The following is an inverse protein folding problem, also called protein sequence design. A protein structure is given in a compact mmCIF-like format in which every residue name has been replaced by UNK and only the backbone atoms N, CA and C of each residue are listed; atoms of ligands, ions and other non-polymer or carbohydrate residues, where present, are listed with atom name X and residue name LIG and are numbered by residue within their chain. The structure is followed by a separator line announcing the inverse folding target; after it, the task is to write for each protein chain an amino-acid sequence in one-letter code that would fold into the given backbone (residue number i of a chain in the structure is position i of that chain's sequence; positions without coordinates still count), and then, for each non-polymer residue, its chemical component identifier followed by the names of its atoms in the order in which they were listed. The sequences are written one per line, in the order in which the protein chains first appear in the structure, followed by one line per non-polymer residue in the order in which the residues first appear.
data_IF_793405243222
#
_entry.id   IF_793405243222
#
_cell.length_a   1.000
_cell.length_b   1.000
_cell.length_c   1.000
_cell.angle_alpha   90.00
_cell.angle_beta   90.00
_cell.angle_gamma   90.00
#
_symmetry.space_group_name_H-M   'P 1'
#
loop_
_entity.id
_entity.type
_entity.pdbx_description
1 polymer ?
#
# COMPACT_ATOMS: atom_id res chain seq x y z
N UNK A 1 21.69 -7.40 4.84
CA UNK A 1 20.66 -6.90 4.16
C UNK A 1 19.49 -7.30 4.27
N UNK A 2 18.36 -7.02 5.34
CA UNK A 2 16.94 -7.45 4.99
C UNK A 2 16.22 -7.32 4.05
N UNK A 3 15.87 -7.84 3.28
CA UNK A 3 15.24 -8.10 1.76
C UNK A 3 13.99 -7.44 2.89
N UNK A 4 13.36 -6.37 2.64
CA UNK A 4 12.23 -6.40 2.89
C UNK A 4 10.98 -6.61 1.75
N UNK A 5 10.19 -7.47 2.46
CA UNK A 5 9.47 -8.36 2.03
C UNK A 5 8.39 -7.73 1.26
N UNK A 6 8.18 -6.94 0.10
CA UNK A 6 6.87 -6.32 -0.44
C UNK A 6 5.98 -7.53 -0.84
N UNK A 7 4.55 -6.76 -0.90
CA UNK A 7 2.96 -7.49 -1.13
C UNK A 7 2.85 -6.89 -1.89
N UNK A 8 2.36 -6.90 -3.57
CA UNK A 8 1.68 -6.37 -4.46
C UNK A 8 0.31 -6.57 -3.61
N UNK A 9 -0.29 -5.92 -4.55
CA UNK A 9 -2.06 -6.32 -3.80
C UNK A 9 -2.24 -6.97 -5.58
N UNK A 10 -3.36 -7.92 -5.18
CA UNK A 10 -3.97 -8.70 -5.74
C UNK A 10 -4.98 -8.43 -6.78
N UNK A 11 -5.33 -6.72 -6.62
CA UNK A 11 -6.23 -6.24 -7.62
C UNK A 11 -4.85 -5.33 -8.89
N UNK A 12 -3.47 -5.66 -8.54
CA UNK A 12 -2.91 -5.41 -9.22
C UNK A 12 -2.70 -6.00 -10.62
N UNK A 13 -3.30 -5.53 -11.81
CA UNK A 13 -3.09 -5.99 -13.03
C UNK A 13 -1.57 -5.57 -14.35
N UNK A 14 -1.27 -6.07 -15.22
CA UNK A 14 -0.50 -5.87 -16.15
C UNK A 14 0.03 -4.36 -16.47
N UNK A 15 0.72 -3.97 -15.44
CA UNK A 15 1.26 -2.41 -15.38
C UNK A 15 2.20 -1.47 -14.44
N UNK A 16 2.59 -0.93 -14.11
CA UNK A 16 3.31 0.18 -13.14
C UNK A 16 2.43 1.24 -12.04
N UNK A 17 1.24 0.70 -11.76
CA UNK A 17 0.09 1.41 -11.49
C UNK A 17 0.02 0.28 -9.63
N UNK A 18 0.70 -0.29 -9.41
CA UNK A 18 0.06 -1.22 -8.28
C UNK A 18 0.58 -0.36 -7.03
N UNK A 19 -0.39 -0.93 -6.03
CA UNK A 19 0.27 -0.54 -4.54
C UNK A 19 0.90 -1.90 -4.16
N UNK A 20 1.48 -1.72 -3.12
CA UNK A 20 2.56 -2.80 -2.64
C UNK A 20 2.84 -2.23 -0.81
N UNK A 21 2.46 -3.36 0.21
CA UNK A 21 2.80 -3.24 1.47
C UNK A 21 3.85 -4.13 2.04
N UNK A 22 4.60 -3.48 3.32
CA UNK A 22 5.75 -4.38 3.90
C UNK A 22 5.39 -4.53 5.21
N UNK A 23 5.66 -5.69 6.22
CA UNK A 23 5.66 -5.44 7.62
C UNK A 23 7.43 -4.77 7.69
N UNK A 24 6.96 -3.97 8.61
CA UNK A 24 8.09 -3.09 9.54
C UNK A 24 7.67 -2.27 10.61
N UNK A 25 7.84 -3.85 11.40
CA UNK A 25 7.17 -3.62 13.06
C UNK A 25 7.99 -2.45 13.47
N UNK A 26 7.44 -1.39 14.77
CA UNK A 26 5.67 -1.38 14.38
C UNK A 26 4.88 -0.64 13.27
N UNK A 27 5.92 -0.59 12.41
CA UNK A 27 4.74 -0.18 11.36
C UNK A 27 4.53 -0.61 10.11
N UNK A 28 3.42 -0.48 8.93
CA UNK A 28 3.82 -0.75 7.70
C UNK A 28 3.97 0.30 7.11
N UNK A 29 5.12 -0.15 5.70
CA UNK A 29 5.07 0.43 4.34
C UNK A 29 4.36 0.43 3.42
N UNK A 30 3.77 1.00 2.97
CA UNK A 30 3.35 1.72 1.91
C UNK A 30 4.02 2.68 0.23
N UNK A 31 4.08 1.47 -0.57
CA UNK A 31 4.24 2.26 -1.77
C UNK A 31 3.92 2.06 -3.00
N UNK A 32 4.21 2.50 -3.99
CA UNK A 32 4.18 2.18 -5.96
C UNK A 32 4.69 1.93 -6.46
N UNK A 33 4.77 0.71 -7.41
CA UNK A 33 5.29 -0.04 -8.23
C UNK A 33 6.22 1.18 -9.24
N UNK A 34 5.34 1.99 -9.70
CA UNK A 34 5.97 3.20 -10.31
C UNK A 34 6.78 4.30 -10.02
N UNK A 35 6.58 4.22 -8.21
CA UNK A 35 7.66 5.13 -7.55
C UNK A 35 7.93 4.28 -6.35
N UNK A 36 9.15 3.25 -6.51
CA UNK A 36 9.50 2.28 -5.61
C UNK A 36 10.33 2.71 -4.64
N UNK A 37 10.67 4.23 -4.71
CA UNK A 37 11.45 5.00 -3.68
C UNK A 37 11.08 5.96 -2.57
N UNK A 38 9.68 6.34 -3.10
CA UNK A 38 8.83 7.00 -2.34
C UNK A 38 7.77 5.64 -1.15
N UNK A 39 8.31 5.97 -0.20
CA UNK A 39 7.83 4.56 0.88
C UNK A 39 6.97 5.56 1.80
N UNK A 40 6.05 5.67 2.32
CA UNK A 40 5.10 5.90 3.72
C UNK A 40 5.44 5.05 4.57
N UNK A 41 5.80 5.57 6.02
CA UNK A 41 5.75 4.96 6.80
C UNK A 41 4.33 5.00 7.60
N UNK A 42 3.28 4.26 7.56
CA UNK A 42 2.55 4.44 8.28
C UNK A 42 1.67 2.94 9.26
N UNK A 43 0.74 3.17 10.29
CA UNK A 43 0.42 2.04 10.87
C UNK A 43 -1.24 0.90 10.45
N UNK A 44 -0.89 -0.01 11.23
CA UNK A 44 -1.66 -0.74 10.61
C UNK A 44 -3.51 -0.22 10.98
N UNK A 45 -3.72 0.28 12.11
CA UNK A 45 -5.04 1.53 12.18
C UNK A 45 -5.35 2.63 10.98
N UNK A 46 -3.93 3.13 10.98
CA UNK A 46 -3.96 4.40 10.11
C UNK A 46 -4.36 3.52 8.50
N UNK A 47 -3.65 2.61 7.64
CA UNK A 47 -4.13 1.62 6.98
C UNK A 47 -5.30 1.03 6.89
N UNK A 48 -5.68 0.66 7.86
CA UNK A 48 -7.38 -0.22 8.29
C UNK A 48 -8.71 1.54 7.40
N UNK A 49 -8.40 2.44 8.47
CA UNK A 49 -9.06 3.53 8.35
C UNK A 49 -8.76 4.32 6.72
N UNK A 50 -7.94 4.32 6.34
CA UNK A 50 -7.77 4.84 4.71
C UNK A 50 -8.51 3.67 4.15
N UNK A 51 -8.71 2.38 4.26
CA UNK A 51 -9.48 1.14 3.00
C UNK A 51 -10.87 1.43 3.61
N UNK A 52 -11.12 1.65 4.86
CA UNK A 52 -12.41 1.72 4.86
C UNK A 52 -12.85 3.06 4.28
N UNK A 53 -12.40 4.26 4.24
CA UNK A 53 -12.72 5.53 4.34
C UNK A 53 -12.84 5.14 1.97
N UNK A 54 -11.97 4.64 1.74
CA UNK A 54 -11.92 4.33 -0.12
C UNK A 54 -12.82 3.63 -0.20
N UNK A 55 -13.76 2.49 0.42
CA UNK A 55 -14.49 1.65 0.08
C UNK A 55 -15.81 2.43 0.31
N UNK A 56 -16.19 3.09 0.93
CA UNK A 56 -17.06 4.08 1.36
C UNK A 56 -17.24 5.57 0.50
N UNK A 57 -16.03 5.71 -0.05
CA UNK A 57 -16.27 6.87 -1.18
C UNK A 57 -16.54 6.09 -3.03
N UNK A 58 -17.72 6.63 -2.71
CA UNK A 58 -18.51 5.92 -4.02
C UNK A 58 -17.58 6.66 -4.98
N UNK A 59 -17.18 5.64 -6.45
CA UNK A 59 -16.24 6.64 -7.34
C UNK A 59 -17.03 7.26 -7.64
N UNK A 60 -16.57 8.81 -8.09
CA UNK A 60 -17.67 9.84 -8.70
C UNK A 60 -17.53 9.07 -10.24
N UNK A 61 -18.88 9.40 -10.64
CA UNK A 61 -19.41 9.04 -11.97
C UNK A 61 -18.67 9.48 -12.94
#
# INVERSE_FOLDING_TARGET
MYDTKWQKSSFSSQGNECVELAAAQPHLLLRESDAPHTVIATTPARLRALLAALKTAAPSP
#
